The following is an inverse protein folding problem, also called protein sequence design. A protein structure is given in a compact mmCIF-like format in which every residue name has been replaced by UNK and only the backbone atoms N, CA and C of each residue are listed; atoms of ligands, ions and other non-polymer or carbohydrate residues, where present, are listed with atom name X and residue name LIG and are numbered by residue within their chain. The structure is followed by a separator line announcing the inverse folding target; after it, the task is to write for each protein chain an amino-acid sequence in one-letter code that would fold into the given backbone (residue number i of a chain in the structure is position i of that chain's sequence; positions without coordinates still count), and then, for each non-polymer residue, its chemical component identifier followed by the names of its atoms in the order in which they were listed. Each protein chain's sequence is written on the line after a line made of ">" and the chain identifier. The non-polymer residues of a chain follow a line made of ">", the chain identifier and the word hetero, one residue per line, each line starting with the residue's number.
data_IF_233700526595
#
_entry.id   IF_233700526595
#
_cell.length_a   1.000
_cell.length_b   1.000
_cell.length_c   1.000
_cell.angle_alpha   90.00
_cell.angle_beta   90.00
_cell.angle_gamma   90.00
#
_symmetry.space_group_name_H-M   'P 1'
#
loop_
_entity.id
_entity.type
_entity.pdbx_description
1 polymer ?
#
# COMPACT_ATOMS: atom_id res chain seq x y z
N UNK A 1 -3.74 4.82 -24.35
CA UNK A 1 -3.62 2.67 -24.44
C UNK A 1 -4.96 2.15 -24.87
N UNK A 2 -4.32 1.34 -25.94
CA UNK A 2 -6.00 0.09 -26.07
C UNK A 2 -5.33 -0.95 -25.30
N UNK A 3 -6.67 -1.66 -24.66
CA UNK A 3 -6.39 -2.91 -23.81
C UNK A 3 -7.15 -4.09 -24.66
N UNK A 4 -6.55 -5.22 -24.55
CA UNK A 4 -7.57 -6.17 -24.96
C UNK A 4 -7.32 -7.29 -23.88
N UNK A 5 -8.23 -8.47 -23.91
CA UNK A 5 -7.78 -9.57 -22.57
C UNK A 5 -9.01 -10.55 -22.39
N UNK A 6 -8.53 -11.48 -21.57
CA UNK A 6 -9.53 -12.26 -20.84
C UNK A 6 -9.39 -12.20 -19.41
N UNK A 7 -10.15 -12.46 -18.70
CA UNK A 7 -10.78 -12.39 -17.25
C UNK A 7 -11.52 -13.86 -17.10
N UNK A 8 -10.92 -14.75 -16.28
CA UNK A 8 -11.28 -15.40 -15.72
C UNK A 8 -11.15 -15.41 -14.22
N UNK A 9 -12.41 -15.80 -13.73
CA UNK A 9 -12.58 -15.43 -12.00
C UNK A 9 -11.69 -14.62 -11.61
N UNK A 10 -10.03 -14.67 -10.51
CA UNK A 10 -9.84 -13.63 -10.41
C UNK A 10 -8.21 -13.65 -10.89
N UNK A 11 -8.47 -14.19 -12.28
CA UNK A 11 -6.80 -13.78 -13.02
C UNK A 11 -7.40 -13.36 -14.10
N UNK A 12 -6.41 -12.84 -15.10
CA UNK A 12 -6.58 -11.71 -16.21
C UNK A 12 -5.19 -12.12 -16.67
N UNK A 13 -5.39 -12.06 -18.62
CA UNK A 13 -4.76 -11.90 -19.17
C UNK A 13 -4.41 -10.43 -20.33
N UNK A 14 -3.82 -9.85 -20.18
CA UNK A 14 -3.74 -8.43 -20.60
C UNK A 14 -2.77 -8.20 -21.56
N UNK A 15 -3.21 -7.57 -23.52
CA UNK A 15 -2.82 -7.28 -24.06
C UNK A 15 -2.57 -5.88 -24.12
N UNK A 16 -1.77 -4.98 -23.93
CA UNK A 16 -1.51 -3.58 -23.76
C UNK A 16 -0.98 -2.96 -24.93
N UNK A 17 -1.77 -2.12 -25.17
CA UNK A 17 -0.97 -1.26 -27.08
C UNK A 17 -1.09 -0.19 -26.77
N UNK A 18 0.16 0.14 -27.25
CA UNK A 18 0.64 1.93 -27.53
C UNK A 18 -0.36 2.21 -28.68
N UNK A 19 -1.30 3.20 -28.31
CA UNK A 19 -2.29 3.65 -29.11
C UNK A 19 -1.85 4.46 -30.47
N UNK A 20 -0.49 4.86 -30.28
CA UNK A 20 -0.21 4.98 -31.53
C UNK A 20 0.63 4.31 -32.40
N UNK A 21 0.74 3.68 -31.70
CA UNK A 21 1.96 2.13 -32.60
C UNK A 21 0.33 1.37 -33.92
N UNK A 22 0.28 2.25 -34.97
CA UNK A 22 -0.50 1.63 -35.57
C UNK A 22 -0.05 0.69 -37.10
N UNK A 23 -0.24 0.19 -37.10
CA UNK A 23 0.44 -0.94 -38.56
C UNK A 23 0.45 0.03 -39.91
N UNK A 24 0.08 1.40 -40.03
CA UNK A 24 0.11 2.26 -40.80
C UNK A 24 1.49 3.59 -40.51
N UNK A 25 1.26 3.54 -38.86
CA UNK A 25 2.42 4.59 -38.72
C UNK A 25 3.84 4.05 -38.49
N UNK A 26 3.56 2.73 -38.28
CA UNK A 26 4.99 2.11 -38.44
C UNK A 26 5.41 1.52 -39.69
N UNK A 27 4.41 1.06 -40.44
CA UNK A 27 5.00 0.63 -41.73
C UNK A 27 4.86 0.91 -43.02
N UNK A 28 3.95 2.05 -42.59
CA UNK A 28 3.70 3.54 -44.13
C UNK A 28 4.37 4.16 -43.90
N UNK A 29 4.65 4.73 -42.26
CA UNK A 29 5.50 6.13 -41.99
C UNK A 29 6.77 6.11 -41.56
N UNK A 30 6.82 4.91 -41.18
CA UNK A 30 8.15 4.58 -40.55
C UNK A 30 8.76 5.22 -39.52
N UNK A 31 7.29 6.08 -38.88
CA UNK A 31 7.39 6.99 -37.57
C UNK A 31 7.49 6.19 -36.29
N UNK A 32 8.78 5.96 -35.20
CA UNK A 32 8.77 5.34 -33.95
C UNK A 32 7.42 5.88 -33.11
N UNK A 33 6.49 5.71 -32.39
CA UNK A 33 5.53 5.56 -31.78
C UNK A 33 6.41 6.63 -30.97
N UNK A 34 5.92 7.62 -30.34
CA UNK A 34 5.72 8.67 -29.01
C UNK A 34 5.17 7.69 -28.08
N UNK A 35 5.95 7.75 -27.06
CA UNK A 35 5.69 6.54 -25.38
C UNK A 35 4.24 7.00 -25.26
N UNK A 36 3.64 6.51 -24.47
CA UNK A 36 2.15 7.12 -24.17
C UNK A 36 1.94 6.02 -22.50
N UNK A 37 1.50 6.47 -21.72
CA UNK A 37 1.28 6.92 -20.56
C UNK A 37 -0.51 6.45 -20.37
N UNK A 38 -0.59 5.53 -18.70
CA UNK A 38 -2.27 5.38 -18.56
C UNK A 38 -2.35 4.58 -17.62
N UNK A 39 -3.47 4.51 -17.29
CA UNK A 39 -3.94 3.42 -16.21
C UNK A 39 -5.32 2.25 -17.23
N UNK A 40 -4.74 1.31 -16.71
CA UNK A 40 -5.64 0.33 -17.16
C UNK A 40 -6.54 -0.09 -15.76
N UNK A 41 -8.15 -0.11 -15.94
CA UNK A 41 -8.83 -0.64 -14.51
C UNK A 41 -9.44 -2.16 -15.64
N UNK A 42 -9.70 -3.23 -14.66
CA UNK A 42 -10.65 -3.82 -14.76
C UNK A 42 -11.17 -4.23 -13.97
N UNK A 43 -12.85 -4.50 -13.55
CA UNK A 43 -13.89 -4.62 -12.76
C UNK A 43 -13.90 -6.23 -12.48
N UNK A 44 -14.80 -6.41 -11.06
CA UNK A 44 -14.99 -7.92 -11.17
C UNK A 44 -13.64 -8.93 -10.58
N UNK A 45 -12.80 -8.32 -9.67
CA UNK A 45 -11.61 -8.86 -8.95
C UNK A 45 -12.51 -8.68 -7.41
N UNK A 46 -12.29 -9.98 -6.78
CA UNK A 46 -12.18 -9.92 -5.30
C UNK A 46 -11.01 -8.76 -4.96
N UNK A 47 -11.96 -8.36 -3.67
CA UNK A 47 -10.81 -7.21 -3.40
C UNK A 47 -9.48 -7.96 -2.34
N UNK A 48 -8.52 -7.88 -2.56
CA UNK A 48 -6.72 -8.26 -1.83
C UNK A 48 -6.17 -8.23 -2.70
N UNK A 49 -5.01 -8.65 -2.72
CA UNK A 49 -3.67 -8.30 -3.29
C UNK A 49 -3.39 -9.75 -4.43
N UNK A 50 -2.60 -9.17 -5.78
CA UNK A 50 -2.91 -9.86 -6.82
C UNK A 50 -1.19 -9.35 -7.54
N UNK A 51 -0.47 -10.81 -7.31
CA UNK A 51 0.40 -10.52 -8.53
C UNK A 51 0.36 -10.28 -9.57
N UNK A 52 1.01 -9.35 -10.24
CA UNK A 52 0.75 -9.16 -11.99
C UNK A 52 2.28 -9.46 -12.43
N UNK A 53 2.64 -9.87 -13.63
CA UNK A 53 4.14 -10.07 -14.20
C UNK A 53 3.41 -9.67 -15.35
N UNK A 54 4.67 -8.79 -15.90
CA UNK A 54 4.71 -7.97 -16.90
C UNK A 54 5.40 -8.80 -17.98
N UNK A 55 5.03 -8.88 -19.25
CA UNK A 55 6.01 -9.58 -20.27
C UNK A 55 6.43 -8.73 -21.66
N UNK A 56 7.24 -9.06 -22.51
CA UNK A 56 7.67 -8.50 -23.68
C UNK A 56 6.51 -9.07 -24.53
N UNK A 57 6.03 -8.75 -25.13
CA UNK A 57 5.59 -9.44 -26.60
C UNK A 57 6.24 -9.81 -27.84
N UNK A 58 6.94 -9.30 -27.72
CA UNK A 58 7.87 -9.51 -28.91
C UNK A 58 9.15 -10.67 -28.96
N UNK A 59 9.43 -10.84 -27.39
CA UNK A 59 10.55 -11.79 -26.96
C UNK A 59 10.08 -12.92 -26.03
N UNK A 60 8.76 -12.75 -25.80
CA UNK A 60 7.81 -13.70 -24.31
C UNK A 60 8.34 -13.36 -22.70
N UNK A 61 9.55 -13.01 -23.01
CA UNK A 61 10.58 -12.58 -21.78
C UNK A 61 9.82 -11.65 -20.86
N UNK A 62 9.75 -11.97 -19.49
CA UNK A 62 8.92 -11.54 -17.99
C UNK A 62 9.90 -10.13 -18.44
N UNK A 63 9.19 -9.23 -17.95
CA UNK A 63 10.16 -7.83 -17.59
C UNK A 63 10.11 -7.40 -16.60
N UNK A 64 8.90 -8.05 -15.94
CA UNK A 64 8.75 -7.23 -14.31
C UNK A 64 7.97 -8.53 -13.56
N UNK A 65 7.75 -8.32 -12.17
CA UNK A 65 6.55 -8.60 -11.39
C UNK A 65 6.39 -7.61 -10.40
N UNK A 66 5.17 -7.20 -9.72
CA UNK A 66 4.61 -6.43 -9.04
C UNK A 66 3.11 -6.86 -8.19
N UNK A 67 3.22 -6.47 -7.10
CA UNK A 67 2.12 -6.77 -6.25
C UNK A 67 1.01 -5.62 -6.40
N UNK A 68 -0.36 -5.83 -6.92
CA UNK A 68 -1.06 -4.81 -6.68
C UNK A 68 -2.05 -5.20 -5.95
N UNK A 69 -2.87 -4.27 -5.29
CA UNK A 69 -4.19 -4.07 -4.12
C UNK A 69 -5.44 -4.11 -5.05
N UNK A 70 -5.99 -4.96 -5.09
CA UNK A 70 -8.24 -4.42 -5.28
C UNK A 70 -8.22 -3.69 -4.47
N UNK A 71 -9.18 -2.86 -4.73
CA UNK A 71 -10.13 -2.23 -3.75
C UNK A 71 -11.33 -1.98 -4.66
N UNK A 72 -12.38 -1.92 -3.82
CA UNK A 72 -13.52 -2.12 -4.71
C UNK A 72 -14.65 -2.56 -5.95
N UNK A 73 -13.50 -3.77 -5.97
CA UNK A 73 -13.96 -4.81 -7.07
C UNK A 73 -12.56 -4.47 -8.23
N UNK A 74 -12.59 -3.08 -8.12
CA UNK A 74 -11.43 -2.73 -9.41
C UNK A 74 -10.02 -3.48 -9.29
N UNK A 75 -9.15 -3.61 -10.47
CA UNK A 75 -7.53 -3.92 -10.63
C UNK A 75 -7.08 -2.60 -10.84
N UNK A 76 -6.17 -2.12 -10.55
CA UNK A 76 -5.83 -0.41 -11.25
C UNK A 76 -4.52 -0.64 -11.65
N UNK A 77 -4.02 -0.85 -13.06
CA UNK A 77 -2.36 -1.11 -13.67
C UNK A 77 -1.70 0.18 -14.40
N UNK A 78 -0.89 0.69 -13.48
CA UNK A 78 -0.44 1.69 -14.10
C UNK A 78 1.07 1.53 -15.19
N UNK A 79 0.61 2.02 -16.36
CA UNK A 79 1.48 1.66 -17.08
C UNK A 79 2.03 3.32 -17.57
N UNK A 80 3.49 3.59 -17.60
CA UNK A 80 3.96 4.31 -18.13
C UNK A 80 5.26 4.24 -19.06
N UNK A 81 5.59 5.48 -19.88
CA UNK A 81 6.07 5.32 -21.24
C UNK A 81 6.29 4.23 -22.00
N UNK A 82 4.84 3.54 -22.76
CA UNK A 82 4.67 2.51 -23.38
C UNK A 82 5.20 2.91 -24.44
N UNK A 83 6.38 2.36 -25.58
CA UNK A 83 7.10 2.66 -26.71
C UNK A 83 6.02 1.38 -27.61
N UNK A 84 6.31 0.23 -26.83
CA UNK A 84 6.11 -1.15 -27.44
C UNK A 84 4.96 -1.53 -26.72
N UNK A 85 4.02 -2.49 -27.73
CA UNK A 85 3.10 -3.16 -26.88
C UNK A 85 3.92 -4.19 -26.01
N UNK A 86 2.67 -4.37 -24.66
CA UNK A 86 3.24 -5.29 -23.16
C UNK A 86 2.28 -6.11 -22.98
N UNK A 87 2.32 -7.35 -22.23
CA UNK A 87 1.19 -8.56 -21.73
C UNK A 87 1.63 -7.94 -20.19
N UNK A 88 0.51 -8.30 -19.83
CA UNK A 88 0.00 -8.52 -18.48
C UNK A 88 -0.79 -9.57 -17.85
N UNK A 89 0.36 -10.33 -16.86
CA UNK A 89 -0.36 -11.39 -16.46
C UNK A 89 -0.94 -11.60 -14.76
N UNK A 90 -2.45 -11.44 -14.40
CA UNK A 90 -2.48 -11.50 -13.23
C UNK A 90 -2.93 -13.08 -12.67
N UNK A 91 -2.14 -13.32 -11.56
CA UNK A 91 -1.95 -14.51 -11.62
C UNK A 91 -3.15 -15.12 -10.66
N UNK A 92 -2.62 -16.72 -11.20
CA UNK A 92 -3.82 -17.52 -10.46
C UNK A 92 -4.10 -18.21 -9.12
N UNK A 93 -2.91 -17.86 -8.48
CA UNK A 93 -3.09 -17.66 -6.76
C UNK A 93 -3.87 -16.83 -6.24
N UNK A 94 -5.24 -17.48 -5.79
CA UNK A 94 -6.24 -16.21 -5.52
C UNK A 94 -5.57 -14.82 -4.93
N UNK A 95 -6.76 -13.71 -4.24
CA UNK A 95 -6.07 -13.03 -3.59
C UNK A 95 -5.53 -13.57 -2.18
N UNK A 96 -4.21 -12.37 -2.18
CA UNK A 96 -3.16 -12.95 -1.40
C UNK A 96 -3.78 -11.92 0.06
N UNK A 97 -4.46 -12.08 0.43
CA UNK A 97 -5.30 -11.09 1.73
C UNK A 97 -4.12 -10.70 2.36
N UNK A 98 -3.88 -9.61 3.33
CA UNK A 98 -3.05 -9.30 3.87
C UNK A 98 -3.61 -7.78 4.66
N UNK A 99 -2.72 -7.61 5.77
CA UNK A 99 -3.23 -6.61 6.52
C UNK A 99 -2.64 -5.73 6.10
N UNK A 100 -2.87 -4.54 6.55
CA UNK A 100 -2.25 -2.97 5.45
C UNK A 100 -2.75 -2.10 6.90
N UNK A 101 -1.76 -1.49 7.72
CA UNK A 101 -1.58 -0.47 8.92
C UNK A 101 -1.44 0.74 8.47
N UNK A 102 -2.51 1.69 8.50
CA UNK A 102 -2.13 2.58 8.32
C UNK A 102 -2.18 3.38 9.76
N UNK A 103 -1.38 4.26 9.89
CA UNK A 103 -0.94 4.87 11.26
C UNK A 103 -1.94 6.91 11.39
N UNK A 104 -2.08 7.11 12.20
CA UNK A 104 -1.97 8.30 12.55
C UNK A 104 -2.04 8.68 14.31
N UNK A 105 -1.28 10.06 14.15
CA UNK A 105 -0.52 10.50 15.50
C UNK A 105 -1.11 11.72 15.95
N UNK A 106 -1.63 12.30 16.59
CA UNK A 106 -2.25 13.35 16.60
C UNK A 106 -2.13 13.59 18.35
N UNK A 107 -1.45 15.25 18.74
CA UNK A 107 -1.51 16.15 20.00
C UNK A 107 -2.28 16.28 20.48
N UNK A 108 -2.50 16.42 21.95
CA UNK A 108 -3.59 17.20 22.45
C UNK A 108 -3.21 18.84 22.44
N UNK A 109 -1.67 19.36 22.35
CA UNK A 109 -1.53 20.87 21.90
C UNK A 109 -0.32 20.78 21.00
N UNK A 110 -0.45 21.86 20.48
CA UNK A 110 0.05 21.90 18.98
C UNK A 110 1.28 22.96 19.17
N UNK A 111 1.40 23.64 20.48
CA UNK A 111 2.56 24.19 21.20
C UNK A 111 2.70 23.76 22.82
N UNK A 112 4.08 23.50 23.39
CA UNK A 112 3.88 23.06 24.40
C UNK A 112 5.06 24.07 25.48
N UNK A 113 5.19 24.69 26.88
CA UNK A 113 6.13 24.97 27.47
C UNK A 113 7.12 23.80 27.83
N UNK A 114 8.38 24.60 28.31
CA UNK A 114 8.81 23.02 29.42
C UNK A 114 8.71 23.14 30.69
N UNK A 115 8.15 21.44 30.78
CA UNK A 115 7.19 21.65 32.34
C UNK A 115 6.18 21.52 32.06
N UNK A 116 5.31 21.22 30.98
CA UNK A 116 4.12 21.02 30.14
C UNK A 116 3.70 19.47 29.82
N UNK A 117 3.33 18.88 30.04
CA UNK A 117 2.82 17.57 29.81
C UNK A 117 1.64 17.81 28.83
N UNK A 118 2.56 16.59 27.44
CA UNK A 118 1.75 17.07 26.36
C UNK A 118 1.33 15.38 26.03
N UNK A 119 0.25 15.07 25.86
CA UNK A 119 -0.73 13.65 25.48
C UNK A 119 -0.88 13.33 24.21
N UNK A 120 -0.16 12.00 23.26
CA UNK A 120 -0.08 11.58 22.21
C UNK A 120 -1.59 10.63 22.09
N UNK A 121 -2.25 10.92 20.81
CA UNK A 121 -2.80 9.67 20.66
C UNK A 121 -2.99 9.38 19.27
N UNK A 122 -2.19 7.55 19.21
CA UNK A 122 -2.37 7.13 18.04
C UNK A 122 -3.01 6.33 17.72
N UNK A 123 -3.89 6.48 16.70
CA UNK A 123 -4.54 5.66 16.05
C UNK A 123 -4.24 4.32 14.98
N UNK A 124 -4.47 3.27 14.96
CA UNK A 124 -4.19 2.28 13.89
C UNK A 124 -5.31 2.32 13.56
N UNK A 125 -5.29 1.82 11.98
CA UNK A 125 -6.25 1.31 11.41
C UNK A 125 -6.06 0.03 10.33
N UNK A 126 -6.71 -1.20 10.44
CA UNK A 126 -6.48 -1.85 9.16
C UNK A 126 -7.28 -1.76 7.92
N UNK A 127 -6.71 -1.08 7.43
CA UNK A 127 -7.54 -1.08 5.60
C UNK A 127 -7.34 -2.39 4.69
N UNK A 128 -6.08 -3.66 5.28
CA UNK A 128 -6.26 -4.18 4.70
C UNK A 128 -7.53 -5.27 4.21
N UNK A 129 -7.01 -6.26 3.82
CA UNK A 129 -8.64 -7.35 3.61
C UNK A 129 -8.13 -8.85 5.35
N UNK A 130 -6.97 -8.62 5.27
CA UNK A 130 -6.81 -9.91 6.62
C UNK A 130 -6.58 -9.28 7.81
N UNK A 131 -6.71 -10.20 8.68
CA UNK A 131 -6.12 -9.47 10.32
C UNK A 131 -4.55 -9.57 10.76
N UNK A 132 -4.44 -8.38 10.64
CA UNK A 132 -3.12 -7.84 11.42
C UNK A 132 -2.99 -8.46 13.08
N UNK A 133 -2.14 -9.63 12.55
CA UNK A 133 -1.73 -10.17 14.05
C UNK A 133 -0.67 -9.79 14.57
N UNK A 134 -0.77 -10.25 16.21
CA UNK A 134 0.76 -10.12 16.69
C UNK A 134 1.56 -8.83 16.28
N UNK A 135 0.72 -7.34 16.58
CA UNK A 135 1.39 -6.20 15.91
C UNK A 135 1.96 -5.60 17.32
N UNK A 136 3.28 -5.08 16.90
CA UNK A 136 3.80 -3.78 18.42
C UNK A 136 3.60 -2.85 17.14
N UNK A 137 3.35 -2.27 18.29
CA UNK A 137 3.09 -0.39 18.31
C UNK A 137 4.83 -0.05 19.20
N UNK A 138 5.66 1.15 18.54
CA UNK A 138 6.20 1.49 18.72
C UNK A 138 6.29 2.97 18.95
N UNK A 139 6.19 3.56 20.11
CA UNK A 139 6.15 5.06 20.10
C UNK A 139 7.67 5.39 20.29
N UNK A 140 7.96 6.29 20.16
CA UNK A 140 9.74 6.66 20.32
C UNK A 140 9.39 8.02 20.92
N UNK A 141 9.86 8.34 22.42
CA UNK A 141 9.70 9.22 23.08
C UNK A 141 10.59 10.60 22.53
N UNK A 142 9.89 11.84 22.23
CA UNK A 142 10.48 12.82 21.36
C UNK A 142 11.48 13.44 22.22
N UNK A 143 12.77 13.78 21.60
CA UNK A 143 14.02 14.44 22.28
C UNK A 143 13.25 15.53 22.67
N UNK A 144 14.11 16.55 23.68
CA UNK A 144 13.65 17.18 24.73
C UNK A 144 12.31 17.15 25.52
N UNK A 145 11.86 15.69 25.48
CA UNK A 145 10.65 15.17 26.35
C UNK A 145 11.29 14.16 27.19
N UNK A 146 10.38 13.85 27.92
CA UNK A 146 10.67 12.64 29.30
C UNK A 146 9.24 12.08 29.48
N UNK A 147 9.20 10.88 29.38
CA UNK A 147 8.24 9.56 29.46
C UNK A 147 7.36 10.17 30.73
N UNK A 148 5.95 10.04 30.71
CA UNK A 148 5.58 10.23 32.06
C UNK A 148 4.91 8.56 32.36
N UNK A 149 5.94 8.46 33.59
CA UNK A 149 5.42 6.97 34.23
C UNK A 149 4.18 6.31 34.21
N UNK A 150 3.53 5.61 33.85
CA UNK A 150 2.23 4.84 33.70
C UNK A 150 1.30 4.94 32.69
N UNK A 151 1.50 6.29 32.19
CA UNK A 151 0.24 6.98 31.23
C UNK A 151 0.47 6.24 30.02
N UNK A 152 1.16 5.04 29.35
CA UNK A 152 0.98 4.09 28.40
C UNK A 152 -0.28 3.21 28.48
N UNK A 153 -1.42 3.92 28.19
CA UNK A 153 -2.57 3.82 27.90
C UNK A 153 -2.46 2.18 27.63
N UNK A 154 -3.80 1.23 27.59
CA UNK A 154 -3.98 -0.06 27.36
C UNK A 154 -2.29 -1.22 27.41
N UNK A 155 -1.84 -0.91 28.42
CA UNK A 155 -0.89 -1.65 28.97
C UNK A 155 -0.11 -1.56 28.23
N UNK A 156 0.29 -0.29 27.54
CA UNK A 156 1.74 0.00 27.05
C UNK A 156 2.66 -0.07 27.88
N UNK A 157 4.62 -0.61 27.57
CA UNK A 157 5.08 -0.62 28.99
C UNK A 157 6.31 -0.02 27.90
N UNK A 158 7.10 1.02 29.30
CA UNK A 158 8.20 1.75 28.44
C UNK A 158 9.30 1.18 28.95
N UNK A 159 10.30 1.14 27.78
CA UNK A 159 11.78 0.23 27.58
C UNK A 159 12.75 1.75 27.36
N UNK A 160 13.09 1.22 28.16
CA UNK A 160 14.48 2.93 28.81
C UNK A 160 15.69 2.95 27.68
N UNK A 161 15.82 1.47 26.99
CA UNK A 161 17.19 0.86 26.47
C UNK A 161 16.38 1.47 25.04
N UNK A 162 15.14 1.68 24.54
CA UNK A 162 15.02 1.82 23.64
C UNK A 162 14.39 3.15 23.11
N UNK A 163 14.30 3.85 24.17
CA UNK A 163 13.65 5.13 24.43
C UNK A 163 12.24 5.51 24.10
N UNK A 164 11.99 3.59 23.88
CA UNK A 164 10.03 3.92 23.31
C UNK A 164 8.97 3.48 24.27
N UNK A 165 7.71 3.39 23.97
CA UNK A 165 6.78 3.10 24.87
C UNK A 165 6.32 1.39 23.41
N UNK A 166 6.14 0.63 24.04
CA UNK A 166 5.56 -0.45 23.69
C UNK A 166 4.77 -0.86 23.88
N UNK A 167 3.65 -1.21 22.98
CA UNK A 167 2.46 -1.87 22.76
C UNK A 167 2.36 -3.11 22.04
N UNK A 168 1.71 -4.17 22.58
CA UNK A 168 1.68 -5.57 21.48
C UNK A 168 0.32 -5.49 21.44
N UNK A 169 -0.24 -5.51 20.37
CA UNK A 169 -1.70 -5.71 19.51
C UNK A 169 -2.09 -6.74 18.89
N UNK A 170 -3.19 -7.66 19.80
CA UNK A 170 -2.95 -9.56 19.66
C UNK A 170 -3.46 -9.52 17.89
N UNK A 171 -4.41 -8.86 18.09
CA UNK A 171 -4.92 -8.62 16.53
C UNK A 171 -5.96 -7.06 16.33
N UNK A 172 -5.90 -7.24 14.92
CA UNK A 172 -6.95 -6.22 14.08
C UNK A 172 -7.06 -6.58 12.93
N UNK A 173 -8.87 -6.59 13.27
CA UNK A 173 -9.54 -7.14 12.41
C UNK A 173 -9.59 -6.72 10.68
N UNK A 174 -9.91 -6.93 9.41
CA UNK A 174 -9.69 -5.87 8.26
C UNK A 174 -10.88 -5.16 8.72
N UNK A 175 -10.69 -3.90 8.46
CA UNK A 175 -11.61 -2.57 8.50
C UNK A 175 -11.55 -2.31 10.14
N UNK A 176 -11.12 -2.81 10.58
CA UNK A 176 -11.22 -2.70 12.12
C UNK A 176 -10.06 -1.70 12.78
N UNK A 177 -10.10 -0.63 13.92
CA UNK A 177 -9.58 0.34 14.65
C UNK A 177 -9.48 0.64 15.53
N UNK A 178 -8.44 0.71 16.33
CA UNK A 178 -7.82 0.82 17.53
C UNK A 178 -7.38 2.09 17.83
N UNK A 179 -6.86 2.64 19.15
CA UNK A 179 -6.28 3.74 19.68
C UNK A 179 -5.19 3.07 21.14
N UNK A 180 -4.18 3.67 21.32
CA UNK A 180 -3.13 3.92 22.23
C UNK A 180 -3.57 5.41 22.61
N UNK A 181 -3.24 5.79 23.89
CA UNK A 181 -2.73 7.18 24.33
C UNK A 181 -1.12 7.06 25.25
N UNK A 182 -0.11 8.01 25.17
CA UNK A 182 0.64 8.26 26.09
C UNK A 182 1.04 9.69 26.57
N UNK A 183 1.08 9.54 27.66
CA UNK A 183 1.91 11.21 27.93
C UNK A 183 3.57 11.23 27.96
N UNK A 184 3.54 12.53 27.82
CA UNK A 184 5.14 12.93 28.13
C UNK A 184 5.41 14.23 28.58
N UNK A 185 6.61 14.99 29.21
CA UNK A 185 6.59 16.15 29.68
C UNK A 185 7.89 16.59 29.04
N UNK A 186 7.53 18.08 28.31
CA UNK A 186 8.64 18.59 27.96
C UNK A 186 9.85 19.05 28.94
N UNK A 187 10.76 18.66 28.83
CA UNK A 187 12.00 19.35 29.59
C UNK A 187 12.52 20.55 29.61
#
# INVERSE_FOLDING_TARGET
>A
LRVLGQKQGNSAYLWIQNSGNTWANVVKSGVKPGAVSGTVSISGFVNGSYTVDWYNTVSGSKISSETVSVSNGKLQLGVSSLSTDIAAVVGAGGAVLHPDISLNIASNKSKASPGEVVTYTITFTNKGEDAALNMQLHFPVPSNTSYVNGSAGTGGSYSASDGAVVWTVPSVAAGASGQRTVQVTVN
#
